data_IF_609146002779
#
_entry.id   IF_609146002779
#
_cell.length_a   1.000
_cell.length_b   1.000
_cell.length_c   1.000
_cell.angle_alpha   90.00
_cell.angle_beta   90.00
_cell.angle_gamma   90.00
#
_symmetry.space_group_name_H-M   'P 1'
#
loop_
_entity.id
_entity.type
_entity.pdbx_description
1 polymer ?
#
# COMPACT_ATOMS: atom_id res chain seq x y z
N UNK A 1 -3.34 13.18 12.01
CA UNK A 1 -2.20 12.28 11.32
C UNK A 1 -1.80 11.13 10.69
N UNK A 2 -0.87 11.03 9.74
CA UNK A 2 -0.99 9.59 8.85
C UNK A 2 0.52 9.18 8.82
N UNK A 3 0.47 7.62 9.36
CA UNK A 3 2.04 7.39 9.28
C UNK A 3 2.03 6.38 8.74
N UNK A 4 2.83 6.67 7.20
CA UNK A 4 3.01 5.24 6.43
C UNK A 4 4.37 4.16 6.61
N UNK A 5 3.68 3.20 7.09
CA UNK A 5 5.30 1.95 7.10
C UNK A 5 5.69 1.51 5.60
N UNK A 6 7.20 1.39 5.64
CA UNK A 6 7.08 1.66 3.91
C UNK A 6 8.14 0.57 4.30
N UNK A 7 8.33 -0.81 3.44
CA UNK A 7 9.80 -1.13 3.01
C UNK A 7 9.99 -1.75 1.37
N UNK A 8 11.22 -1.61 1.10
CA UNK A 8 11.98 -2.30 0.28
C UNK A 8 11.33 -3.38 -0.66
N UNK A 9 11.18 -4.29 0.27
CA UNK A 9 11.34 -5.85 -0.34
C UNK A 9 10.23 -6.27 0.85
N UNK A 10 9.54 -7.38 0.44
CA UNK A 10 8.30 -7.98 1.10
C UNK A 10 9.33 -9.07 2.22
N UNK A 11 8.68 -9.26 3.40
CA UNK A 11 8.95 -9.70 4.01
C UNK A 11 10.07 -9.01 5.13
N UNK A 12 10.37 -7.86 5.07
CA UNK A 12 11.05 -6.91 5.64
C UNK A 12 10.84 -6.76 7.65
N UNK A 13 9.15 -7.15 7.23
CA UNK A 13 8.69 -6.92 8.83
C UNK A 13 7.53 -5.23 8.61
N UNK A 14 7.56 -4.96 8.00
CA UNK A 14 6.66 -3.83 7.67
C UNK A 14 5.22 -3.89 7.96
N UNK A 15 4.61 -5.13 8.13
CA UNK A 15 3.22 -5.32 8.40
C UNK A 15 3.32 -5.89 9.98
N UNK A 16 4.38 -6.22 10.58
CA UNK A 16 3.87 -6.13 11.63
C UNK A 16 4.46 -5.17 12.74
N UNK A 17 5.40 -4.38 12.41
CA UNK A 17 5.50 -2.64 12.65
C UNK A 17 4.53 -1.57 12.44
N UNK A 18 3.78 -2.04 11.39
CA UNK A 18 2.72 -1.35 11.08
C UNK A 18 1.22 -1.57 12.10
N UNK A 19 0.92 -3.09 12.17
CA UNK A 19 -0.05 -3.52 13.07
C UNK A 19 -0.03 -3.24 14.23
N UNK A 20 1.28 -3.08 15.37
CA UNK A 20 1.68 -3.15 15.95
C UNK A 20 1.83 -1.75 16.90
N UNK A 21 2.82 -1.10 15.38
CA UNK A 21 1.91 0.56 16.33
C UNK A 21 0.74 0.83 15.83
N UNK A 22 -0.19 0.61 15.34
CA UNK A 22 -1.78 1.02 15.49
C UNK A 22 -2.38 0.24 16.87
N UNK A 23 -1.46 -0.78 17.21
CA UNK A 23 -2.42 -1.76 18.61
C UNK A 23 -1.76 -0.75 19.83
N UNK A 24 -0.32 -0.36 19.59
CA UNK A 24 0.02 0.43 20.66
C UNK A 24 -0.66 1.88 20.97
N UNK A 25 -0.97 2.47 19.90
CA UNK A 25 -1.83 3.97 19.93
C UNK A 25 -3.28 3.62 20.68
N UNK A 26 -3.82 2.25 20.35
CA UNK A 26 -5.21 2.51 21.25
C UNK A 26 -6.13 2.75 20.34
N UNK A 27 -6.33 3.96 20.20
CA UNK A 27 -7.77 4.53 19.38
C UNK A 27 -6.93 4.60 17.92
N UNK A 28 -6.90 3.84 16.87
CA UNK A 28 -6.49 4.61 15.56
C UNK A 28 -7.28 3.73 14.09
N UNK A 29 -6.49 4.25 13.27
CA UNK A 29 -7.15 3.78 11.58
C UNK A 29 -6.24 3.07 11.19
N UNK A 30 -5.86 1.33 11.35
CA UNK A 30 -5.42 1.15 10.14
C UNK A 30 -5.86 0.77 9.16
N UNK A 31 -4.66 0.69 8.31
CA UNK A 31 -5.14 0.68 6.50
C UNK A 31 -4.32 0.12 5.87
N UNK A 32 -4.87 -1.06 5.46
CA UNK A 32 -3.68 -1.76 4.21
C UNK A 32 -4.22 -1.45 2.93
N UNK A 33 -3.21 -1.24 2.84
CA UNK A 33 -3.12 -1.03 1.16
C UNK A 33 -2.06 -1.32 0.26
N UNK A 34 -1.71 -2.71 0.83
CA UNK A 34 -1.17 -3.63 0.23
C UNK A 34 -2.22 -4.77 -0.62
N UNK A 35 -2.67 -4.23 -1.22
CA UNK A 35 -4.06 -4.76 -1.43
C UNK A 35 -3.86 -5.47 -2.62
N UNK A 36 -2.81 -6.16 -3.39
CA UNK A 36 -2.43 -7.72 -3.85
C UNK A 36 -2.22 -8.68 -2.63
N UNK A 37 -1.65 -8.62 -1.93
CA UNK A 37 -1.55 -9.41 -0.64
C UNK A 37 -1.92 -9.20 0.70
N UNK A 38 -3.09 -8.50 0.70
CA UNK A 38 -3.25 -7.97 2.50
C UNK A 38 -2.97 -9.17 3.27
N UNK A 39 -2.55 -8.69 4.19
CA UNK A 39 -1.87 -9.78 5.54
C UNK A 39 -2.34 -8.78 6.75
N UNK A 40 -2.92 -8.14 7.01
CA UNK A 40 -2.95 -7.13 8.25
C UNK A 40 -4.41 -7.81 8.92
N UNK A 41 -4.73 -8.03 8.25
CA UNK A 41 -6.24 -8.64 9.13
C UNK A 41 -6.15 -10.03 9.44
N UNK A 42 -4.75 -10.81 9.21
CA UNK A 42 -5.04 -11.88 9.65
C UNK A 42 -3.95 -11.61 11.36
N UNK A 43 -4.01 -10.66 11.53
CA UNK A 43 -3.32 -9.94 12.67
C UNK A 43 -4.28 -9.00 13.09
N UNK A 44 -5.61 -8.59 12.73
CA UNK A 44 -6.34 -7.64 13.36
C UNK A 44 -7.47 -8.76 13.96
N UNK A 45 -8.03 -9.44 12.84
CA UNK A 45 -8.96 -10.42 12.89
C UNK A 45 -10.42 -9.77 13.08
N UNK A 46 -10.81 -8.47 12.13
CA UNK A 46 -11.87 -7.61 12.69
C UNK A 46 -13.04 -7.67 13.17
N UNK A 47 -14.20 -7.51 13.50
CA UNK A 47 -15.36 -7.92 13.76
C UNK A 47 -15.88 -6.63 13.20
N UNK A 48 -17.35 -6.85 12.61
CA UNK A 48 -18.93 -5.67 12.31
C UNK A 48 -18.02 -5.85 10.94
N UNK A 49 -17.77 -6.94 9.90
CA UNK A 49 -16.77 -6.32 8.35
C UNK A 49 -18.08 -6.22 8.15
N UNK A 50 -17.78 -4.86 7.07
CA UNK A 50 -18.51 -4.23 5.89
C UNK A 50 -17.92 -4.02 4.69
N UNK A 51 -18.39 -4.77 3.76
CA UNK A 51 -17.69 -5.07 2.55
C UNK A 51 -18.42 -4.20 1.51
N UNK A 52 -17.48 -2.95 0.43
CA UNK A 52 -17.73 -2.40 -0.71
C UNK A 52 -17.39 -2.63 -1.70
N UNK A 53 -17.76 -2.73 -3.19
CA UNK A 53 -17.06 -2.98 -3.95
C UNK A 53 -16.81 -1.79 -4.91
N UNK A 54 -15.37 -2.14 -5.00
CA UNK A 54 -14.32 -0.74 -5.57
C UNK A 54 -14.52 -0.48 -7.57
N UNK A 55 -14.73 0.02 -8.12
CA UNK A 55 -14.71 -0.01 -9.54
C UNK A 55 -13.65 1.13 -10.06
N UNK A 56 -13.12 0.34 -11.02
CA UNK A 56 -12.26 1.69 -11.96
C UNK A 56 -13.59 2.16 -13.32
N UNK A 57 -12.76 2.95 -14.11
CA UNK A 57 -13.62 3.72 -15.23
C UNK A 57 -12.86 2.81 -16.61
N UNK A 58 -13.55 2.11 -17.23
CA UNK A 58 -13.38 2.00 -18.81
C UNK A 58 -13.58 2.19 -19.66
N UNK A 59 -12.93 2.39 -20.76
CA UNK A 59 -13.22 3.57 -21.96
C UNK A 59 -14.44 2.75 -22.87
N UNK A 60 -15.41 3.19 -23.10
CA UNK A 60 -16.63 2.45 -23.77
C UNK A 60 -16.34 3.31 -25.35
N UNK A 61 -16.30 3.27 -26.33
CA UNK A 61 -16.47 3.77 -27.67
C UNK A 61 -17.92 3.69 -28.31
N UNK A 62 -18.43 5.07 -28.58
CA UNK A 62 -19.40 5.49 -29.57
C UNK A 62 -19.10 5.40 -30.90
N UNK A 63 -19.34 3.60 -31.49
CA UNK A 63 -19.12 3.75 -33.17
C UNK A 63 -19.82 4.80 -34.53
N UNK A 64 -20.72 5.67 -33.92
CA UNK A 64 -21.06 6.49 -34.57
C UNK A 64 -20.88 7.68 -34.94
N UNK A 65 -20.26 8.46 -33.63
CA UNK A 65 -19.68 9.43 -33.19
C UNK A 65 -17.84 8.96 -33.80
N UNK A 66 -17.54 8.11 -33.21
CA UNK A 66 -15.83 7.65 -33.87
C UNK A 66 -15.55 7.60 -35.22
N UNK A 67 -14.68 9.05 -35.38
CA UNK A 67 -14.58 9.21 -36.50
C UNK A 67 -12.73 8.27 -37.24
N UNK A 68 -12.33 7.39 -36.34
CA UNK A 68 -11.52 6.33 -36.91
C UNK A 68 -9.98 7.32 -36.69
N UNK A 69 -9.69 8.18 -35.98
CA UNK A 69 -8.73 9.00 -36.20
C UNK A 69 -7.51 8.26 -35.06
N UNK A 70 -7.71 7.57 -35.01
CA UNK A 70 -6.71 6.59 -34.04
C UNK A 70 -5.83 7.11 -32.94
N UNK A 71 -6.10 8.86 -32.54
CA UNK A 71 -5.74 9.24 -31.44
C UNK A 71 -5.55 8.64 -30.01
N UNK A 72 -6.42 8.24 -29.82
CA UNK A 72 -6.71 7.64 -28.38
C UNK A 72 -5.87 6.49 -28.51
N UNK A 73 -5.89 5.17 -29.38
CA UNK A 73 -4.50 4.15 -29.66
C UNK A 73 -3.15 4.64 -29.22
N UNK A 74 -2.96 5.97 -30.40
CA UNK A 74 -1.71 6.32 -29.91
C UNK A 74 -1.25 7.10 -28.73
N UNK A 75 -1.83 7.54 -28.19
CA UNK A 75 -2.23 8.18 -26.62
C UNK A 75 -2.04 6.89 -25.67
N UNK A 76 -2.19 5.72 -25.64
CA UNK A 76 -2.59 4.75 -25.10
C UNK A 76 -0.98 4.09 -24.62
N UNK A 77 -0.42 4.64 -23.50
CA UNK A 77 1.14 4.41 -23.06
C UNK A 77 0.76 2.76 -22.85
N UNK A 78 -0.14 2.55 -21.90
CA UNK A 78 -0.18 0.99 -21.35
C UNK A 78 -0.53 -0.13 -22.89
N UNK A 79 -0.61 0.24 -23.69
CA UNK A 79 -1.28 -0.77 -25.37
C UNK A 79 -2.15 -0.92 -24.58
N UNK A 80 -3.07 -0.30 -24.27
CA UNK A 80 -4.69 -1.04 -23.89
C UNK A 80 -5.44 -0.72 -24.88
N UNK A 81 -5.41 -0.56 -25.80
CA UNK A 81 -6.15 -0.06 -27.24
C UNK A 81 -6.16 -0.33 -28.16
N UNK A 82 -6.30 -0.90 -28.99
CA UNK A 82 -6.17 -1.41 -30.30
C UNK A 82 -7.35 -1.05 -31.80
N UNK A 83 -6.92 -0.72 -32.65
CA UNK A 83 -7.53 -0.25 -33.61
C UNK A 83 -8.67 -1.67 -34.27
N UNK A 84 -8.84 -2.31 -34.09
CA UNK A 84 -9.44 -3.99 -34.78
C UNK A 84 -11.07 -3.30 -35.71
N UNK A 85 -10.93 -4.03 -36.65
CA UNK A 85 -12.19 -3.64 -37.32
C UNK A 85 -13.19 -2.48 -37.73
N UNK A 86 -12.24 -1.14 -37.83
CA UNK A 86 -12.71 0.19 -38.42
C UNK A 86 -13.07 0.65 -36.64
N UNK A 87 -12.80 0.13 -35.66
CA UNK A 87 -13.32 0.97 -34.31
C UNK A 87 -12.21 0.13 -33.13
N UNK A 88 -11.71 1.50 -32.05
CA UNK A 88 -10.67 1.18 -30.73
C UNK A 88 -11.34 0.18 -30.13
N UNK A 89 -10.92 -1.08 -29.85
CA UNK A 89 -10.85 -2.17 -28.90
C UNK A 89 -10.61 -2.07 -27.50
N UNK A 90 -10.91 -2.11 -26.27
CA UNK A 90 -10.08 -1.95 -24.84
C UNK A 90 -9.66 -3.44 -25.12
N UNK A 91 -9.04 -3.44 -24.17
CA UNK A 91 -8.32 -4.80 -23.52
C UNK A 91 -8.23 -4.61 -22.07
N UNK A 92 -9.44 -4.74 -20.96
CA UNK A 92 -9.38 -4.35 -19.57
C UNK A 92 -8.54 -5.05 -19.07
N UNK A 93 -7.73 -6.04 -19.17
CA UNK A 93 -6.72 -6.27 -18.26
C UNK A 93 -5.66 -5.66 -18.56
N UNK A 94 -5.25 -4.64 -19.35
CA UNK A 94 -4.14 -4.17 -19.56
C UNK A 94 -4.69 -2.44 -19.43
N UNK A 95 -5.75 -2.53 -18.98
CA UNK A 95 -6.38 -0.33 -19.43
C UNK A 95 -5.61 -0.63 -17.60
N UNK A 96 -5.60 0.92 -17.73
CA UNK A 96 -4.66 1.39 -16.04
C UNK A 96 -5.72 2.47 -15.84
N UNK A 97 -7.20 2.42 -16.22
CA UNK A 97 -8.61 3.28 -16.15
C UNK A 97 -7.63 4.77 -16.06
N UNK A 98 -6.93 5.50 -16.83
CA UNK A 98 -6.30 6.80 -16.42
C UNK A 98 -7.17 7.99 -16.89
N UNK A 99 -8.32 7.51 -18.23
CA UNK A 99 -9.32 8.59 -18.62
C UNK A 99 -8.37 9.18 -20.17
N UNK A 100 -7.17 8.84 -20.40
CA UNK A 100 -6.37 10.36 -21.38
C UNK A 100 -7.12 9.86 -22.65
N UNK A 101 -7.68 8.11 -22.93
CA UNK A 101 -8.20 8.33 -24.17
C UNK A 101 -9.65 8.77 -24.84
N UNK A 102 -10.40 9.21 -23.50
CA UNK A 102 -11.25 10.22 -23.65
C UNK A 102 -11.11 11.88 -23.88
N UNK A 103 -9.91 11.92 -22.68
CA UNK A 103 -9.56 13.24 -22.98
C UNK A 103 -8.48 13.75 -24.06
N UNK A 104 -8.12 12.84 -25.24
CA UNK A 104 -7.54 12.97 -26.45
C UNK A 104 -8.37 12.77 -27.55
N UNK A 105 -9.95 12.50 -27.28
CA UNK A 105 -11.03 12.27 -28.11
C UNK A 105 -11.42 13.62 -29.16
N UNK A 106 -11.23 13.83 -30.38
CA UNK A 106 -11.45 15.07 -30.90
C UNK A 106 -13.11 14.91 -31.11
N UNK A 107 -13.75 13.92 -31.47
CA UNK A 107 -15.22 13.70 -31.73
C UNK A 107 -15.89 13.32 -30.19
N UNK A 108 -15.58 13.34 -29.24
CA UNK A 108 -16.17 13.28 -28.19
C UNK A 108 -16.53 11.19 -28.29
N UNK A 109 -16.78 10.22 -28.71
CA UNK A 109 -16.73 9.42 -29.00
C UNK A 109 -16.40 8.77 -28.21
N UNK A 110 -15.96 8.98 -26.63
CA UNK A 110 -15.30 7.89 -25.75
C UNK A 110 -15.75 8.27 -23.96
N UNK A 111 -16.53 7.35 -23.76
CA UNK A 111 -17.50 7.54 -22.53
C UNK A 111 -16.62 6.57 -21.52
N UNK A 112 -16.98 6.33 -20.65
CA UNK A 112 -16.36 5.80 -19.18
C UNK A 112 -17.36 4.79 -18.89
N UNK A 113 -17.09 3.39 -18.86
CA UNK A 113 -18.40 2.38 -17.65
C UNK A 113 -17.50 2.02 -16.47
N UNK A 114 -18.20 1.98 -15.15
CA UNK A 114 -17.86 0.74 -14.12
C UNK A 114 -17.56 -0.06 -14.34
N UNK A 115 -16.39 -0.45 -14.26
CA UNK A 115 -15.57 -1.91 -13.79
C UNK A 115 -15.47 -2.27 -12.32
N UNK A 116 -15.86 -3.40 -11.75
CA UNK A 116 -15.55 -4.02 -10.44
C UNK A 116 -13.98 -4.63 -10.36
N UNK A 117 -12.86 -3.58 -9.76
CA UNK A 117 -11.61 -4.06 -9.20
C UNK A 117 -11.18 -4.56 -8.17
N UNK A 118 -11.90 -4.54 -7.04
CA UNK A 118 -11.74 -5.40 -5.89
C UNK A 118 -12.96 -4.87 -5.14
N UNK A 119 -12.17 -4.79 -3.49
CA UNK A 119 -13.13 -4.44 -2.56
C UNK A 119 -12.72 -3.65 -1.11
N UNK A 120 -13.57 -3.45 -0.80
CA UNK A 120 -13.26 -2.69 0.98
C UNK A 120 -13.66 -3.67 1.94
N UNK A 121 -12.73 -4.10 2.59
CA UNK A 121 -13.56 -4.79 4.24
C UNK A 121 -13.23 -3.54 5.60
N UNK A 122 -14.45 -2.79 5.94
CA UNK A 122 -14.20 -2.30 7.00
C UNK A 122 -14.70 -2.86 8.45
N UNK A 123 -14.00 -3.30 9.09
CA UNK A 123 -14.42 -3.49 10.87
C UNK A 123 -13.46 -3.06 11.57
N UNK A 124 -13.30 -3.52 12.68
CA UNK A 124 -13.39 -3.10 14.20
C UNK A 124 -12.78 -3.77 14.97
N UNK A 125 -11.27 -4.09 15.83
CA UNK A 125 -10.76 -4.87 16.81
C UNK A 125 -10.72 -3.78 17.91
N UNK A 126 -11.51 -3.46 18.95
CA UNK A 126 -11.69 -2.70 20.26
C UNK A 126 -11.81 -1.28 19.74
N UNK A 127 -10.81 -0.32 20.18
CA UNK A 127 -11.07 0.82 19.31
C UNK A 127 -10.30 1.19 18.24
N UNK A 128 -9.26 0.01 17.27
CA UNK A 128 -9.03 0.30 16.60
C UNK A 128 -10.16 0.11 14.81
N UNK A 129 -9.83 0.95 14.33
CA UNK A 129 -10.91 0.69 12.95
C UNK A 129 -10.00 0.41 12.08
N UNK A 130 -9.88 -1.00 11.29
CA UNK A 130 -8.74 -1.77 10.07
C UNK A 130 -10.37 -1.29 9.06
N UNK A 131 -9.52 -1.18 8.12
CA UNK A 131 -9.63 -0.87 6.50
C UNK A 131 -8.55 -1.82 5.62
N UNK A 132 -8.82 -2.59 5.01
CA UNK A 132 -8.64 -3.89 4.03
C UNK A 132 -8.75 -3.61 2.51
N UNK A 133 -7.68 -3.10 2.35
CA UNK A 133 -8.28 -3.11 0.22
C UNK A 133 -7.60 -4.18 -0.23
N UNK A 134 -8.85 -5.08 -1.17
CA UNK A 134 -8.58 -6.34 -1.36
C UNK A 134 -8.88 -6.01 -3.40
N UNK A 135 -7.62 -6.69 -4.22
CA UNK A 135 -7.67 -6.23 -5.32
C UNK A 135 -7.94 -7.77 -5.95
N UNK A 136 -8.98 -7.50 -6.70
CA UNK A 136 -9.32 -8.91 -7.62
C UNK A 136 -8.18 -9.65 -8.44
N UNK A 137 -8.08 -10.75 -8.64
CA UNK A 137 -6.83 -11.33 -9.15
C UNK A 137 -7.33 -11.08 -11.13
N UNK A 138 -5.63 -10.73 -11.71
CA UNK A 138 -5.94 -10.09 -12.63
C UNK A 138 -5.79 -8.60 -13.23
N UNK A 139 -6.07 -7.19 -12.11
CA UNK A 139 -6.41 -6.44 -12.28
C UNK A 139 -4.73 -5.84 -12.73
N UNK A 140 -5.16 -5.07 -13.83
CA UNK A 140 -3.71 -4.07 -14.06
C UNK A 140 -3.46 -3.49 -12.93
N UNK A 141 -3.75 -2.84 -12.26
CA UNK A 141 -3.43 -2.18 -11.10
C UNK A 141 -4.59 -1.33 -9.87
N UNK A 142 -4.00 -2.06 -8.18
CA UNK A 142 -4.06 -1.84 -7.58
C UNK A 142 -4.38 -0.24 -7.33
N UNK A 143 -3.95 0.63 -7.59
CA UNK A 143 -4.20 2.15 -7.49
C UNK A 143 -5.77 2.84 -7.19
N UNK A 144 -6.67 2.05 -8.09
CA UNK A 144 -8.07 2.65 -7.60
C UNK A 144 -8.43 1.80 -6.04
N UNK A 145 -7.94 0.59 -6.04
CA UNK A 145 -8.54 -0.04 -4.29
C UNK A 145 -7.85 0.86 -3.46
N UNK A 146 -6.51 0.86 -3.70
CA UNK A 146 -5.29 2.10 -2.80
C UNK A 146 -6.17 3.40 -1.99
N UNK A 147 -6.44 4.09 -3.20
CA UNK A 147 -7.38 5.53 -3.24
C UNK A 147 -8.65 5.45 -2.54
N UNK A 148 -9.23 4.10 -2.61
CA UNK A 148 -10.64 3.73 -2.09
C UNK A 148 -10.51 3.45 -0.17
N UNK A 149 -9.33 3.16 0.15
CA UNK A 149 -8.56 2.83 1.46
C UNK A 149 -8.09 4.27 1.93
N UNK A 150 -7.16 4.65 0.99
CA UNK A 150 -6.75 5.81 1.76
C UNK A 150 -7.89 7.11 2.35
N UNK A 151 -8.93 7.05 1.58
CA UNK A 151 -9.96 8.11 1.63
C UNK A 151 -11.10 7.33 3.33
N UNK A 152 -10.74 6.52 3.50
CA UNK A 152 -11.38 5.76 4.66
C UNK A 152 -9.93 6.37 5.85
N UNK A 153 -9.38 7.01 5.39
CA UNK A 153 -7.83 7.79 7.07
C UNK A 153 -9.32 8.48 7.82
N UNK A 154 -9.20 8.23 9.45
CA UNK A 154 -9.58 8.99 10.03
C UNK A 154 -8.45 8.74 11.54
N UNK A 155 -8.33 10.28 12.19
CA UNK A 155 -7.80 10.14 13.21
C UNK A 155 -6.05 9.66 13.22
N UNK A 156 -5.80 9.40 14.04
CA UNK A 156 -4.68 9.16 14.05
C UNK A 156 -4.68 7.42 12.98
N UNK A 157 -3.63 7.80 11.77
CA UNK A 157 -3.68 6.07 10.63
C UNK A 157 -2.79 6.17 10.48
N UNK A 158 -2.28 4.42 10.65
CA UNK A 158 -1.27 3.57 10.38
C UNK A 158 -1.71 3.71 8.87
N UNK A 159 -0.82 3.47 7.96
CA UNK A 159 -1.05 3.39 6.41
C UNK A 159 0.35 1.73 6.12
N UNK A 160 -0.50 0.79 5.90
CA UNK A 160 0.54 -0.26 5.73
C UNK A 160 0.70 -0.44 4.12
N UNK A 161 1.67 0.15 3.60
CA UNK A 161 2.36 0.28 2.21
C UNK A 161 2.25 -1.04 1.58
N UNK A 162 2.31 -1.20 0.28
CA UNK A 162 2.79 -2.39 -0.32
C UNK A 162 4.04 -2.07 -0.74
N UNK A 163 5.28 -3.37 -0.72
CA UNK A 163 6.42 -3.50 -0.70
C UNK A 163 6.98 -2.82 -1.97
N UNK A 164 8.28 -2.42 -2.32
CA UNK A 164 9.22 -1.70 -2.79
C UNK A 164 9.01 -0.54 -3.12
N UNK A 165 9.23 0.14 -4.17
CA UNK A 165 9.07 1.64 -4.75
C UNK A 165 8.33 1.90 -5.94
N UNK A 166 7.26 0.98 -6.49
CA UNK A 166 6.34 1.21 -7.45
C UNK A 166 5.26 1.94 -7.11
N UNK A 167 4.68 2.81 -8.38
CA UNK A 167 3.20 3.64 -8.31
C UNK A 167 2.47 3.32 -7.21
N UNK A 168 1.94 2.27 -6.88
CA UNK A 168 1.48 1.99 -5.60
C UNK A 168 1.89 2.33 -4.07
N UNK A 169 2.72 2.05 -4.18
CA UNK A 169 3.56 3.01 -3.12
C UNK A 169 4.10 4.17 -2.71
N UNK A 170 4.24 4.89 -4.13
CA UNK A 170 4.09 6.38 -3.97
C UNK A 170 2.87 7.11 -3.84
N UNK A 171 1.58 5.93 -4.43
CA UNK A 171 0.21 7.03 -4.08
C UNK A 171 -0.18 6.36 -2.92
N UNK A 172 -0.03 5.12 -1.90
CA UNK A 172 0.15 5.18 -0.51
C UNK A 172 1.11 6.17 0.18
N UNK A 173 1.85 6.60 -0.15
CA UNK A 173 2.30 7.99 0.62
C UNK A 173 2.22 9.30 0.45
N UNK A 174 1.19 9.78 -0.55
CA UNK A 174 1.30 11.26 -1.28
C UNK A 174 0.87 12.26 -0.14
N UNK A 175 0.03 11.86 1.03
CA UNK A 175 -0.37 12.04 1.80
C UNK A 175 0.29 12.22 3.09
N UNK A 176 0.96 11.30 3.33
CA UNK A 176 1.74 11.11 4.63
C UNK A 176 2.33 11.86 5.43
N UNK A 177 2.23 12.42 6.69
CA UNK A 177 3.12 13.02 7.39
C UNK A 177 3.92 12.70 7.71
N UNK A 178 4.34 11.07 7.63
CA UNK A 178 5.29 10.58 8.63
C UNK A 178 5.43 9.21 7.55
N UNK A 179 7.27 8.87 7.37
CA UNK A 179 7.40 7.55 7.12
C UNK A 179 8.36 7.13 7.57
N UNK A 180 7.47 5.49 8.04
CA UNK A 180 8.42 4.88 9.09
C UNK A 180 9.01 3.85 7.94
N UNK A 181 10.03 3.97 7.40
CA UNK A 181 11.05 3.22 6.41
C UNK A 181 11.43 1.93 7.37
N UNK A 182 11.01 0.32 7.40
CA UNK A 182 11.61 -0.50 7.84
C UNK A 182 12.60 -1.54 6.95
N UNK A 183 13.54 -1.35 7.57
CA UNK A 183 14.74 -1.96 7.28
C UNK A 183 15.22 -3.38 7.58
N UNK A 184 15.96 -4.43 6.79
CA UNK A 184 16.92 -5.38 7.69
C UNK A 184 18.02 -4.92 7.51
N UNK A 185 18.90 -5.33 7.84
CA UNK A 185 20.01 -4.96 8.30
C UNK A 185 20.71 -6.22 7.72
N UNK A 186 21.06 -5.85 6.10
CA UNK A 186 21.74 -6.65 5.32
C UNK A 186 21.90 -6.28 4.04
N UNK A 187 23.11 -6.22 2.91
CA UNK A 187 23.45 -5.66 2.12
C UNK A 187 22.36 -5.64 0.59
N UNK A 188 21.39 -6.80 0.82
CA UNK A 188 20.21 -6.85 -0.09
C UNK A 188 18.97 -5.79 0.60
N UNK A 189 19.03 -6.14 1.78
CA UNK A 189 18.12 -5.45 2.85
C UNK A 189 18.18 -3.69 2.55
N UNK A 190 19.64 -3.44 2.78
CA UNK A 190 19.99 -1.74 2.49
C UNK A 190 19.76 -1.54 1.09
N UNK A 191 20.04 -2.00 0.26
CA UNK A 191 19.84 -1.91 -1.49
C UNK A 191 18.01 -0.96 -1.40
N UNK A 192 17.24 -2.52 -0.90
CA UNK A 192 15.92 -2.01 -1.06
C UNK A 192 15.87 -0.44 -0.37
N UNK A 193 16.15 -0.55 0.80
CA UNK A 193 16.04 0.63 1.59
C UNK A 193 16.26 1.57 0.79
N UNK A 194 16.91 2.42 0.28
CA UNK A 194 17.78 3.18 -0.34
C UNK A 194 16.75 3.55 -1.29
N UNK A 195 15.94 2.46 -1.81
CA UNK A 195 14.83 2.79 -3.11
C UNK A 195 13.83 3.79 -2.89
N UNK A 196 13.21 2.72 -1.66
CA UNK A 196 12.34 3.28 -0.82
C UNK A 196 12.42 4.81 -0.69
N UNK A 197 13.45 4.93 0.46
CA UNK A 197 14.37 6.24 1.10
C UNK A 197 14.07 7.34 -0.07
N UNK A 198 14.91 7.08 -1.35
CA UNK A 198 14.58 8.21 -2.64
C UNK A 198 13.46 8.30 -2.93
N UNK A 199 12.48 7.55 -3.10
CA UNK A 199 10.92 8.04 -3.45
C UNK A 199 10.38 8.73 -2.44
N UNK A 200 9.87 8.39 -0.64
CA UNK A 200 10.28 9.20 0.20
C UNK A 200 10.13 10.64 -0.20
N UNK A 201 11.85 10.47 0.27
CA UNK A 201 12.29 11.72 0.30
C UNK A 201 11.89 12.67 -1.56
N UNK A 202 12.05 12.22 -2.83
CA UNK A 202 11.30 12.77 -4.10
C UNK A 202 10.27 13.48 -3.51
N UNK A 203 9.04 13.07 -3.03
CA UNK A 203 7.90 13.30 -2.37
C UNK A 203 8.04 14.29 -1.29
N UNK A 204 9.31 14.40 -0.56
CA UNK A 204 9.22 15.45 0.34
C UNK A 204 8.68 15.14 1.80
N UNK A 205 8.53 13.91 1.85
CA UNK A 205 8.01 13.02 3.44
C UNK A 205 9.35 12.92 4.39
N UNK A 206 8.59 13.07 5.35
CA UNK A 206 9.40 13.43 6.53
C UNK A 206 10.05 11.60 7.10
N UNK A 207 10.78 10.77 7.06
CA UNK A 207 11.34 9.68 7.58
C UNK A 207 11.71 9.14 8.89
N UNK A 208 11.44 8.55 9.40
CA UNK A 208 11.79 7.86 10.31
C UNK A 208 12.68 6.34 10.42
N UNK A 209 13.41 5.55 11.08
CA UNK A 209 13.72 4.50 10.35
C UNK A 209 13.11 3.09 11.53
N UNK A 210 13.10 1.81 11.21
CA UNK A 210 13.17 0.69 11.73
C UNK A 210 13.99 -0.11 11.51
N UNK A 211 14.82 -0.36 12.29
CA UNK A 211 15.61 -1.58 11.70
C UNK A 211 15.46 -2.91 12.53
N UNK A 212 15.04 -3.78 11.89
CA UNK A 212 14.36 -5.10 11.64
C UNK A 212 14.80 -6.73 11.87
N UNK A 213 14.64 -7.09 12.45
CA UNK A 213 15.75 -8.90 12.54
C UNK A 213 17.12 -8.47 13.00
N UNK A 214 17.48 -7.56 13.66
CA UNK A 214 18.43 -7.45 13.66
C UNK A 214 19.55 -7.97 14.53
N UNK A 215 20.49 -9.19 13.73
CA UNK A 215 21.50 -10.08 14.45
C UNK A 215 22.82 -9.01 14.98
N UNK A 216 23.26 -8.19 14.09
CA UNK A 216 24.30 -7.67 14.65
C UNK A 216 23.79 -6.12 13.85
N UNK A 217 24.84 -5.27 14.08
CA UNK A 217 24.42 -4.16 13.48
C UNK A 217 25.82 -3.92 11.94
N UNK A 218 24.57 -3.12 11.35
CA UNK A 218 25.25 -3.24 9.68
C UNK A 218 25.38 -1.74 9.30
N UNK A 219 26.80 -1.63 9.87
CA UNK A 219 27.24 0.07 9.34
C UNK A 219 27.08 0.49 8.61
N UNK A 220 26.94 0.00 6.70
CA UNK A 220 26.69 0.72 6.20
C UNK A 220 25.13 1.47 6.04
N UNK A 221 24.18 1.03 6.89
CA UNK A 221 23.03 1.23 6.79
C UNK A 221 23.16 2.31 7.60
N UNK A 222 23.51 2.04 8.72
CA UNK A 222 23.61 3.54 9.97
C UNK A 222 24.34 4.43 9.26
N UNK A 223 25.84 4.44 8.81
CA UNK A 223 26.35 5.12 7.86
C UNK A 223 25.25 6.14 7.51
N UNK A 224 24.45 5.66 6.41
CA UNK A 224 23.68 6.03 5.26
C UNK A 224 22.62 6.96 6.05
N UNK A 225 22.07 6.12 7.84
CA UNK A 225 21.49 7.38 8.27
C UNK A 225 21.83 8.41 9.01
N UNK A 226 23.05 8.29 9.37
CA UNK A 226 23.63 9.09 9.74
C UNK A 226 24.29 10.28 8.77
N UNK A 227 24.41 9.99 7.50
CA UNK A 227 24.64 11.21 6.55
C UNK A 227 23.74 11.67 6.17
N UNK A 228 22.56 11.39 6.15
CA UNK A 228 21.12 11.51 5.84
C UNK A 228 20.47 12.55 6.80
N UNK A 229 21.09 12.58 7.75
CA UNK A 229 20.16 13.20 9.00
C UNK A 229 18.74 12.21 9.59
N UNK A 230 18.97 10.70 9.11
CA UNK A 230 17.23 9.76 9.30
C UNK A 230 17.84 9.61 11.18
N UNK A 231 16.43 9.42 11.51
CA UNK A 231 16.75 9.01 12.88
C UNK A 231 16.11 7.60 12.74
N UNK A 232 16.70 6.53 13.53
CA UNK A 232 16.36 5.30 13.97
C UNK A 232 15.97 5.30 15.22
N UNK A 233 14.47 5.05 14.74
CA UNK A 233 13.22 5.41 15.84
C UNK A 233 13.32 4.11 16.74
N UNK A 234 13.60 2.51 16.11
CA UNK A 234 13.45 1.85 17.14
C UNK A 234 14.43 0.66 16.15
N UNK A 235 15.18 -0.66 17.13
CA UNK A 235 15.93 -1.62 16.78
C UNK A 235 15.30 -2.92 16.93
N UNK A 236 15.12 -3.88 16.22
CA UNK A 236 13.91 -4.94 16.68
C UNK A 236 14.86 -5.98 16.39
N UNK A 237 15.32 -7.17 17.34
CA UNK A 237 16.74 -7.89 17.19
C UNK A 237 16.04 -9.00 16.43
N UNK A 238 16.54 -10.36 15.47
CA UNK A 238 16.22 -11.38 15.08
C UNK A 238 15.76 -11.86 16.52
N UNK A 239 14.30 -12.54 16.94
CA UNK A 239 13.56 -13.18 17.57
C UNK A 239 12.58 -14.63 17.31
N UNK A 240 13.17 -15.89 17.23
CA UNK A 240 12.20 -16.95 16.78
C UNK A 240 11.12 -16.54 17.34
N UNK A 241 10.72 -16.14 18.84
CA UNK A 241 9.54 -16.10 19.38
C UNK A 241 8.61 -15.23 18.48
N UNK A 242 9.19 -14.05 18.84
CA UNK A 242 8.61 -12.98 17.53
C UNK A 242 8.08 -13.06 16.32
N UNK A 243 9.35 -14.23 15.50
CA UNK A 243 8.44 -14.52 14.46
C UNK A 243 7.82 -15.85 14.67
N UNK A 244 7.72 -16.75 15.39
CA UNK A 244 6.50 -17.23 15.65
C UNK A 244 5.07 -16.58 15.86
N UNK A 245 4.93 -15.59 16.85
CA UNK A 245 4.02 -14.82 16.89
C UNK A 245 3.60 -14.05 15.43
N UNK A 246 4.20 -13.70 15.00
CA UNK A 246 4.00 -13.31 13.59
C UNK A 246 3.40 -14.04 12.60
N UNK A 247 3.62 -15.06 12.63
CA UNK A 247 3.38 -16.69 11.63
C UNK A 247 2.07 -16.68 12.33
N UNK A 248 1.73 -17.10 13.03
CA UNK A 248 -0.06 -17.10 13.87
C UNK A 248 -0.77 -16.23 13.84
N UNK A 249 -0.35 -14.97 13.18
CA UNK A 249 -0.79 -13.70 13.15
C UNK A 249 -1.72 -13.24 14.37
N UNK A 250 -0.71 -12.83 15.57
CA UNK A 250 -0.94 -12.77 16.63
C UNK A 250 0.26 -10.95 16.73
N UNK A 251 -0.62 -9.87 17.65
CA UNK A 251 -0.31 -8.76 17.68
C UNK A 251 0.62 -9.17 19.38
N UNK A 252 1.97 -8.51 19.14
CA UNK A 252 3.40 -8.63 19.78
C UNK A 252 2.49 -7.81 21.29
N UNK A 253 1.78 -6.54 20.90
CA UNK A 253 1.57 -5.72 21.66
C UNK A 253 0.29 -6.67 22.68
N UNK A 254 -0.36 -7.25 22.42
CA UNK A 254 -1.23 -7.93 23.33
C UNK A 254 -0.44 -8.97 24.27
N UNK A 255 0.53 -9.40 23.72
CA UNK A 255 1.45 -10.62 24.25
C UNK A 255 2.13 -9.76 25.29
N UNK A 256 2.59 -8.80 25.32
CA UNK A 256 3.33 -7.79 25.95
C UNK A 256 2.06 -7.06 27.38
N UNK A 257 0.97 -6.94 27.24
CA UNK A 257 -0.23 -6.52 28.06
C UNK A 257 -0.84 -7.96 29.14
N UNK A 258 -0.47 -9.18 27.99
CA UNK A 258 -1.00 -10.34 29.07
C UNK A 258 0.95 -10.63 30.44
N UNK A 259 1.80 -10.61 30.07
CA UNK A 259 2.85 -10.77 31.29
C UNK A 259 2.90 -9.76 31.57
N UNK A 260 2.33 -8.19 31.70
CA UNK A 260 2.27 -7.19 32.78
C UNK A 260 1.48 -7.32 33.78
N UNK A 261 0.31 -7.66 33.16
CA UNK A 261 -1.01 -8.51 34.26
C UNK A 261 -0.42 -9.68 35.52
N UNK A 262 0.42 -10.36 34.48
CA UNK A 262 0.97 -11.76 35.54
C UNK A 262 2.43 -11.54 36.42
N UNK A 263 2.43 -10.15 36.44
CA UNK A 263 3.49 -9.80 36.69
C UNK A 263 3.28 -9.32 38.39
N UNK A 264 2.08 -8.36 38.87
CA UNK A 264 1.32 -8.37 39.89
C UNK A 264 0.36 -9.19 40.51
N UNK A 265 0.39 -10.51 39.99
CA UNK A 265 -0.05 -11.54 41.55
C UNK A 265 0.99 -12.38 41.78
#
# INVERSE_FOLDING_TARGET
MKIACLSGKGGAGKTLVAVNLAAAAGRATYLDCDVEEPNGRLFWKPQGIRTTVVHSLLPEFDAAACTGCKKCVEFCRFHALMYIREKPTVFPEVCHSCGGCQLVCPAGAVTETEKPVGRLEVGTRGDVRVVTGILNPGEASGIPVIRAVLKQAEGLTVIDCPPGSACSVMESIMDADLCILVAEPTAFGFHNFQMVYQLASLLGRRCGVVINKEDAPYVPLEDFCRERGLEILARIPYDPELAALAADGKLVWDCLLYTSDAADE
#
